data_IF_704610019403
#
_entry.id   IF_704610019403
#
_cell.length_a   1.000
_cell.length_b   1.000
_cell.length_c   1.000
_cell.angle_alpha   90.00
_cell.angle_beta   90.00
_cell.angle_gamma   90.00
#
_symmetry.space_group_name_H-M   'P 1'
#
loop_
_entity.id
_entity.type
_entity.pdbx_description
1 polymer ?
#
# COMPACT_ATOMS: atom_id res chain seq x y z
N UNK A 1 3.54 -7.74 -6.76
CA UNK A 1 3.01 -8.53 -5.61
C UNK A 1 2.33 -9.60 -6.53
N UNK A 2 2.38 -10.72 -6.24
CA UNK A 2 1.24 -12.08 -6.97
C UNK A 2 0.04 -11.44 -5.71
N UNK A 3 -1.19 -12.23 -6.36
CA UNK A 3 -2.40 -12.35 -5.81
C UNK A 3 -2.43 -13.24 -4.30
N UNK A 4 -1.30 -14.00 -4.91
CA UNK A 4 -1.61 -15.16 -3.56
C UNK A 4 -0.74 -13.87 -1.89
N UNK A 5 0.69 -13.75 -2.11
CA UNK A 5 0.84 -12.62 -1.38
C UNK A 5 0.13 -11.29 -0.68
N UNK A 6 -0.49 -10.87 -1.73
CA UNK A 6 -1.13 -9.87 -1.35
C UNK A 6 -2.51 -10.32 -0.66
N UNK A 7 -3.01 -11.69 -0.82
CA UNK A 7 -3.80 -12.23 0.21
C UNK A 7 -3.55 -12.77 1.64
N UNK A 8 -2.14 -12.81 1.33
CA UNK A 8 -1.44 -13.44 3.29
C UNK A 8 -1.23 -11.88 3.54
N UNK A 9 -0.88 -10.73 3.18
CA UNK A 9 -0.61 -9.75 3.93
C UNK A 9 -1.96 -8.97 4.00
N UNK A 10 -3.50 -9.18 3.24
CA UNK A 10 -4.59 -8.99 3.78
C UNK A 10 -5.33 -9.75 5.05
N UNK A 11 -4.90 -10.64 5.37
CA UNK A 11 -5.66 -11.96 6.23
C UNK A 11 -5.89 -11.42 7.33
N UNK A 12 -5.02 -10.10 8.31
CA UNK A 12 -5.27 -9.58 9.48
C UNK A 12 -6.19 -8.33 9.14
N UNK A 13 -6.66 -7.41 8.34
CA UNK A 13 -7.35 -6.50 7.48
C UNK A 13 -8.68 -6.41 7.77
N UNK A 14 -9.74 -5.69 8.23
CA UNK A 14 -10.86 -5.88 8.72
C UNK A 14 -11.43 -5.80 6.87
N UNK A 15 -12.79 -6.88 7.07
CA UNK A 15 -13.14 -7.20 5.31
C UNK A 15 -13.53 -5.35 5.30
N UNK A 16 -14.38 -4.88 6.49
CA UNK A 16 -14.96 -3.33 5.75
C UNK A 16 -13.77 -2.11 6.37
N UNK A 17 -12.86 -2.38 5.68
CA UNK A 17 -11.50 -1.84 5.34
C UNK A 17 -11.62 -0.79 4.11
N UNK A 18 -11.06 -0.09 3.97
CA UNK A 18 -11.22 1.10 2.63
C UNK A 18 -9.80 0.78 1.94
N UNK A 19 -10.20 -0.02 0.64
CA UNK A 19 -8.53 0.43 0.01
C UNK A 19 -8.84 1.42 -0.71
N UNK A 20 -7.74 2.04 -1.11
CA UNK A 20 -7.20 3.22 -2.11
C UNK A 20 -5.67 2.75 -2.86
N UNK A 21 -6.30 3.03 -4.36
CA UNK A 21 -4.66 2.22 -4.89
C UNK A 21 -4.12 3.35 -5.81
N UNK A 22 -2.95 4.06 -5.23
CA UNK A 22 -1.77 4.65 -5.48
C UNK A 22 -1.26 4.52 -6.67
N UNK A 23 -2.32 3.96 -7.97
CA UNK A 23 -1.47 3.67 -8.61
C UNK A 23 -0.57 4.49 -10.27
N UNK A 24 0.57 4.49 -10.36
CA UNK A 24 0.63 5.27 -11.37
C UNK A 24 1.00 4.17 -12.49
N UNK A 25 1.44 4.99 -13.63
CA UNK A 25 1.90 4.13 -14.90
C UNK A 25 3.63 5.01 -15.03
N UNK A 26 4.31 3.88 -15.28
CA UNK A 26 5.99 4.55 -15.38
C UNK A 26 5.75 5.77 -16.72
N UNK A 27 7.29 6.23 -16.48
CA UNK A 27 7.06 7.37 -17.72
C UNK A 27 6.74 6.84 -19.28
N UNK A 28 6.68 5.54 -19.46
CA UNK A 28 5.90 4.94 -20.77
C UNK A 28 5.05 4.67 -21.08
N UNK A 29 4.06 4.96 -20.05
CA UNK A 29 2.89 4.50 -20.23
C UNK A 29 2.33 2.99 -19.51
N UNK A 30 3.36 2.28 -19.01
CA UNK A 30 2.92 1.08 -18.93
C UNK A 30 2.35 0.65 -17.08
N UNK A 31 2.06 -0.60 -17.41
CA UNK A 31 1.24 -0.79 -15.69
C UNK A 31 2.34 -1.17 -15.17
N UNK A 32 2.38 -0.86 -14.12
CA UNK A 32 3.18 -1.31 -12.54
C UNK A 32 3.20 -2.86 -11.85
N UNK A 33 3.45 -3.15 -11.61
CA UNK A 33 3.57 -4.03 -10.05
C UNK A 33 3.17 -3.66 -9.15
N UNK A 34 2.10 -4.00 -8.28
CA UNK A 34 2.12 -3.79 -6.64
C UNK A 34 3.21 -3.79 -6.16
N UNK A 35 3.85 -3.08 -4.83
CA UNK A 35 4.97 -3.41 -4.57
C UNK A 35 5.26 -2.85 -2.88
N UNK A 36 4.07 -2.72 -2.63
CA UNK A 36 4.13 -2.13 -1.35
C UNK A 36 2.67 -2.01 -0.69
N UNK A 37 2.08 -2.36 0.12
CA UNK A 37 0.88 -2.28 1.19
C UNK A 37 0.91 -1.48 2.35
N UNK A 38 0.17 -0.27 2.33
CA UNK A 38 0.24 0.72 3.78
C UNK A 38 -1.04 0.70 4.06
N UNK A 39 -0.94 0.45 5.56
CA UNK A 39 -1.78 0.87 6.04
C UNK A 39 -1.98 2.24 7.09
N UNK A 40 -2.92 2.89 6.66
CA UNK A 40 -2.71 4.43 7.59
C UNK A 40 -4.36 4.91 7.49
N UNK A 41 -4.73 6.07 8.25
CA UNK A 41 -5.45 6.57 8.06
C UNK A 41 -6.06 7.51 7.14
N UNK A 42 -7.17 8.21 6.92
CA UNK A 42 -7.79 9.54 6.27
C UNK A 42 -8.88 9.93 7.06
N UNK A 43 -8.60 11.44 7.27
CA UNK A 43 -9.65 11.90 8.26
C UNK A 43 -11.24 12.35 7.13
N UNK A 44 -11.80 12.13 7.88
CA UNK A 44 -13.38 12.36 7.64
C UNK A 44 -14.28 12.70 8.37
N UNK A 45 -14.49 13.85 8.23
CA UNK A 45 -15.69 14.53 9.33
C UNK A 45 -15.22 14.19 10.68
N UNK A 46 -13.71 14.57 10.78
CA UNK A 46 -13.29 14.95 12.12
C UNK A 46 -12.48 13.67 12.68
N UNK A 47 -12.97 12.28 12.22
CA UNK A 47 -12.86 11.13 12.47
C UNK A 47 -11.32 10.49 11.88
N UNK A 48 -10.85 9.56 12.68
CA UNK A 48 -10.11 8.93 11.46
C UNK A 48 -10.15 7.49 11.35
N UNK A 49 -10.10 7.01 10.04
CA UNK A 49 -10.44 6.07 9.37
C UNK A 49 -9.49 5.40 8.81
N UNK A 50 -9.28 4.09 9.48
CA UNK A 50 -8.72 3.11 9.02
C UNK A 50 -8.73 2.76 7.43
N UNK A 51 -7.51 2.78 6.71
CA UNK A 51 -7.24 2.46 5.16
C UNK A 51 -6.23 2.15 4.72
N UNK A 52 -6.27 0.95 3.44
CA UNK A 52 -4.69 0.57 2.85
C UNK A 52 -4.56 1.50 1.59
N UNK A 53 -3.84 1.68 1.44
CA UNK A 53 -3.12 1.97 0.08
C UNK A 53 -2.08 1.34 -0.48
N UNK A 54 -2.72 0.84 -1.50
CA UNK A 54 -1.77 0.14 -2.17
C UNK A 54 -0.76 1.06 -3.48
N UNK A 55 0.76 0.69 -3.10
CA UNK A 55 1.66 1.29 -3.83
C UNK A 55 2.47 0.77 -5.21
N UNK A 56 2.82 1.89 -5.94
CA UNK A 56 3.80 0.77 -6.96
C UNK A 56 4.74 1.97 -6.79
N UNK A 57 6.24 1.91 -7.23
CA UNK A 57 7.74 2.33 -7.37
C UNK A 57 7.68 4.10 -8.09
N UNK A 58 6.67 3.70 -8.78
CA UNK A 58 6.29 5.09 -9.59
C UNK A 58 5.27 6.30 -9.16
N UNK A 59 4.80 5.38 -7.76
CA UNK A 59 3.55 6.59 -7.14
C UNK A 59 4.16 7.22 -5.97
N UNK A 60 5.32 6.91 -4.75
CA UNK A 60 5.62 7.03 -4.06
C UNK A 60 7.16 6.40 -3.76
N UNK A 61 7.58 7.15 -2.77
CA UNK A 61 9.49 6.36 -2.48
C UNK A 61 8.59 5.28 -1.65
N UNK A 62 9.16 4.39 -1.74
CA UNK A 62 8.80 2.78 -1.45
C UNK A 62 9.56 2.91 0.27
N UNK A 63 9.70 2.21 1.43
CA UNK A 63 9.76 1.73 2.19
C UNK A 63 10.83 0.88 2.28
N UNK A 64 11.84 0.49 2.81
CA UNK A 64 13.05 -0.46 2.06
C UNK A 64 13.63 -0.77 4.07
N UNK A 65 13.90 -2.02 3.80
CA UNK A 65 14.63 -2.36 5.09
C UNK A 65 16.44 -2.21 4.88
N UNK A 66 16.91 -2.48 6.12
CA UNK A 66 18.29 -2.14 6.29
C UNK A 66 19.42 -3.07 4.74
N UNK A 67 18.71 -3.90 4.14
CA UNK A 67 19.01 -4.80 3.14
C UNK A 67 18.68 -4.24 1.74
N UNK A 68 18.02 -2.65 1.65
CA UNK A 68 17.73 -2.21 0.68
C UNK A 68 16.71 -2.91 -0.36
N UNK A 69 16.16 -4.17 0.58
CA UNK A 69 14.52 -4.70 0.35
C UNK A 69 13.65 -4.08 0.13
N UNK A 70 12.20 -3.60 -0.73
CA UNK A 70 11.25 -3.23 -0.60
C UNK A 70 10.16 -4.02 0.82
N UNK A 71 10.09 -3.27 1.38
CA UNK A 71 9.14 -3.93 2.80
C UNK A 71 7.58 -4.11 1.65
N UNK A 72 7.14 -5.47 1.93
CA UNK A 72 5.93 -5.59 1.78
C UNK A 72 4.48 -4.37 2.40
N UNK A 73 4.60 -4.98 3.48
CA UNK A 73 3.58 -4.11 4.37
C UNK A 73 4.31 -3.53 5.42
N UNK A 74 4.02 -1.70 5.07
CA UNK A 74 3.88 -0.99 6.49
C UNK A 74 2.66 -0.56 7.13
N UNK A 75 3.14 0.80 8.00
CA UNK A 75 2.05 1.14 8.62
C UNK A 75 2.34 2.23 9.21
N UNK A 76 1.81 3.96 8.62
CA UNK A 76 2.01 4.87 8.98
C UNK A 76 1.47 5.06 10.29
N UNK A 77 2.66 5.55 11.47
CA UNK A 77 2.53 5.99 12.46
C UNK A 77 1.75 7.55 12.94
N UNK A 78 0.79 7.73 13.02
CA UNK A 78 0.58 9.12 13.33
C UNK A 78 1.28 10.03 14.07
#
# INVERSE_FOLDING_TARGET
MKAKRLKELLAHVDDDCEIFIRNSVNPIGNIQELEQVEESFYSFFGDNISCLILNTSSSKALEEDDEENTIDFIQTQD
#
